data_IF_138982617681
#
_entry.id   IF_138982617681
#
_cell.length_a   1.000
_cell.length_b   1.000
_cell.length_c   1.000
_cell.angle_alpha   90.00
_cell.angle_beta   90.00
_cell.angle_gamma   90.00
#
_symmetry.space_group_name_H-M   'P 1'
#
loop_
_entity.id
_entity.type
_entity.pdbx_description
1 polymer ?
#
# COMPACT_ATOMS: atom_id res chain seq x y z
N UNK A 1 -51.81 -35.75 -41.87
CA UNK A 1 -53.09 -35.94 -42.44
C UNK A 1 -53.56 -34.39 -41.74
N UNK A 2 -53.70 -33.55 -42.01
CA UNK A 2 -54.82 -31.88 -41.27
C UNK A 2 -53.25 -31.22 -41.67
N UNK A 3 -52.10 -31.42 -42.05
CA UNK A 3 -51.29 -30.66 -42.50
C UNK A 3 -50.97 -30.56 -44.64
N UNK A 4 -51.45 -31.54 -44.86
CA UNK A 4 -51.15 -32.29 -46.47
C UNK A 4 -52.48 -31.47 -47.03
N UNK A 5 -53.91 -31.61 -45.84
CA UNK A 5 -54.96 -30.88 -46.64
C UNK A 5 -54.89 -29.78 -46.64
N UNK A 6 -54.76 -28.82 -45.52
CA UNK A 6 -54.20 -27.48 -45.72
C UNK A 6 -53.43 -26.51 -47.08
N UNK A 7 -52.41 -27.61 -47.33
CA UNK A 7 -51.36 -27.04 -48.37
C UNK A 7 -52.49 -27.35 -49.68
N UNK A 8 -53.01 -27.91 -49.83
CA UNK A 8 -53.74 -28.19 -51.16
C UNK A 8 -54.97 -27.29 -51.52
N UNK A 9 -55.30 -26.42 -50.25
CA UNK A 9 -56.53 -25.51 -50.07
C UNK A 9 -55.17 -23.81 -50.66
N UNK A 10 -55.37 -23.09 -51.57
CA UNK A 10 -54.44 -22.04 -51.80
C UNK A 10 -54.64 -20.52 -50.51
N UNK A 11 -55.88 -20.39 -50.34
CA UNK A 11 -56.27 -19.39 -48.94
C UNK A 11 -55.52 -20.46 -47.73
N UNK A 12 -55.83 -21.44 -47.42
CA UNK A 12 -55.03 -22.23 -46.06
C UNK A 12 -53.61 -22.52 -46.23
N UNK A 13 -53.10 -22.46 -47.68
CA UNK A 13 -51.61 -22.23 -47.23
C UNK A 13 -51.23 -20.86 -47.14
N UNK A 14 -51.15 -19.75 -47.78
CA UNK A 14 -51.04 -17.95 -47.59
C UNK A 14 -51.49 -18.34 -45.92
N UNK A 15 -52.48 -18.41 -45.12
CA UNK A 15 -52.41 -18.25 -43.64
C UNK A 15 -51.72 -19.32 -43.28
N UNK A 16 -51.50 -20.22 -43.65
CA UNK A 16 -50.25 -21.41 -42.61
C UNK A 16 -49.19 -20.66 -43.16
N UNK A 17 -48.35 -20.16 -44.20
CA UNK A 17 -47.34 -19.55 -44.71
C UNK A 17 -46.70 -18.16 -43.62
N UNK A 18 -48.21 -17.38 -43.78
CA UNK A 18 -48.28 -15.83 -42.79
C UNK A 18 -48.09 -16.32 -41.42
N UNK A 19 -48.90 -17.39 -40.42
CA UNK A 19 -48.45 -17.57 -39.30
C UNK A 19 -46.91 -18.03 -39.07
N UNK A 20 -46.32 -18.84 -40.06
CA UNK A 20 -44.71 -19.30 -39.99
C UNK A 20 -43.93 -18.11 -40.01
N UNK A 21 -44.24 -17.51 -40.76
CA UNK A 21 -43.55 -15.90 -40.75
C UNK A 21 -43.37 -14.94 -39.34
N UNK A 22 -44.28 -14.80 -38.98
CA UNK A 22 -44.85 -14.54 -37.99
C UNK A 22 -44.17 -14.89 -36.69
N UNK A 23 -44.30 -16.32 -36.76
CA UNK A 23 -43.40 -17.20 -35.12
C UNK A 23 -42.29 -16.95 -35.58
N UNK A 24 -41.62 -16.78 -36.79
CA UNK A 24 -40.37 -16.34 -37.09
C UNK A 24 -39.10 -15.37 -36.39
N UNK A 25 -40.69 -14.52 -36.59
CA UNK A 25 -40.50 -13.19 -36.27
C UNK A 25 -40.58 -12.36 -34.72
N UNK A 26 -41.63 -13.25 -34.08
CA UNK A 26 -41.76 -13.39 -33.19
C UNK A 26 -40.55 -13.45 -31.97
N UNK A 27 -40.24 -15.16 -32.68
CA UNK A 27 -38.75 -15.43 -31.88
C UNK A 27 -37.23 -14.39 -32.31
N UNK A 28 -37.50 -14.50 -33.23
CA UNK A 28 -36.54 -13.33 -33.40
C UNK A 28 -36.62 -11.91 -32.31
N UNK A 29 -37.96 -11.66 -32.34
CA UNK A 29 -37.62 -10.71 -31.28
C UNK A 29 -37.68 -11.18 -29.85
N UNK A 30 -38.04 -12.02 -29.54
CA UNK A 30 -37.70 -12.76 -28.02
C UNK A 30 -36.02 -12.84 -27.43
N UNK A 31 -35.70 -13.50 -28.86
CA UNK A 31 -34.12 -14.09 -28.98
C UNK A 31 -33.24 -12.58 -28.18
N UNK A 32 -34.20 -11.29 -29.06
CA UNK A 32 -33.11 -9.90 -28.96
C UNK A 32 -33.52 -9.62 -27.82
N UNK A 33 -34.74 -9.26 -27.24
CA UNK A 33 -35.14 -9.14 -26.06
C UNK A 33 -34.56 -9.86 -24.80
N UNK A 34 -34.08 -10.66 -24.78
CA UNK A 34 -33.16 -11.75 -24.00
C UNK A 34 -31.76 -11.55 -24.07
N UNK A 35 -31.23 -10.99 -25.29
CA UNK A 35 -29.75 -10.49 -25.17
C UNK A 35 -29.87 -8.99 -25.21
N UNK A 36 -30.46 -7.93 -24.74
CA UNK A 36 -30.68 -7.13 -24.55
C UNK A 36 -31.28 -6.65 -22.91
N UNK A 37 -31.78 -8.05 -22.68
CA UNK A 37 -31.51 -7.54 -20.75
C UNK A 37 -30.36 -8.11 -20.33
N UNK A 38 -29.92 -9.44 -20.83
CA UNK A 38 -28.66 -9.90 -20.65
C UNK A 38 -27.56 -8.03 -20.05
N UNK A 39 -27.36 -7.48 -21.75
CA UNK A 39 -26.68 -6.85 -21.73
C UNK A 39 -26.78 -5.69 -20.35
N UNK A 40 -27.93 -4.99 -20.33
CA UNK A 40 -28.60 -4.22 -19.05
C UNK A 40 -27.92 -4.69 -17.73
N UNK A 41 -28.36 -6.25 -17.68
CA UNK A 41 -27.76 -6.59 -16.37
C UNK A 41 -26.38 -6.40 -16.15
N UNK A 42 -25.44 -6.79 -17.34
CA UNK A 42 -24.03 -6.53 -17.21
C UNK A 42 -23.57 -5.03 -17.01
N UNK A 43 -23.93 -3.99 -17.78
CA UNK A 43 -24.39 -2.86 -17.33
C UNK A 43 -24.05 -2.08 -16.38
N UNK A 44 -25.72 -2.60 -15.76
CA UNK A 44 -26.26 -1.94 -13.92
C UNK A 44 -24.74 -3.05 -13.32
N UNK A 45 -24.47 -3.84 -13.34
CA UNK A 45 -23.49 -4.36 -12.58
C UNK A 45 -21.95 -3.74 -12.96
N UNK A 46 -21.88 -3.01 -13.97
CA UNK A 46 -20.35 -2.04 -14.39
C UNK A 46 -20.63 -1.12 -13.83
N UNK A 47 -21.59 -0.56 -13.89
CA UNK A 47 -21.92 1.24 -13.35
C UNK A 47 -21.86 0.70 -11.97
N UNK A 48 -22.57 -0.54 -11.02
CA UNK A 48 -22.68 -0.36 -9.22
C UNK A 48 -21.29 -0.53 -8.72
N UNK A 49 -20.09 -1.36 -9.62
CA UNK A 49 -18.82 -1.65 -9.35
C UNK A 49 -18.13 0.04 -9.46
N UNK A 50 -18.05 0.82 -10.80
CA UNK A 50 -17.46 2.01 -10.61
C UNK A 50 -18.33 2.66 -9.52
N UNK A 51 -19.22 3.08 -8.90
CA UNK A 51 -20.64 3.81 -8.09
C UNK A 51 -19.18 3.18 -6.96
N UNK A 52 -19.22 2.10 -6.75
CA UNK A 52 -18.40 1.43 -5.41
C UNK A 52 -17.21 2.18 -5.41
N UNK A 53 -16.01 2.06 -6.69
CA UNK A 53 -14.90 2.54 -6.24
C UNK A 53 -14.92 3.81 -6.47
N UNK A 54 -15.44 4.82 -6.76
CA UNK A 54 -15.85 6.39 -6.42
C UNK A 54 -16.12 6.84 -5.20
N UNK A 55 -16.84 6.13 -4.44
CA UNK A 55 -16.80 6.15 -2.85
C UNK A 55 -15.91 5.66 -2.30
N UNK A 56 -15.03 4.59 -2.46
CA UNK A 56 -13.76 4.19 -1.82
C UNK A 56 -13.30 5.82 -1.22
N UNK A 57 -13.31 5.22 -0.05
CA UNK A 57 -12.47 6.31 0.83
C UNK A 57 -10.99 7.03 0.69
N UNK A 58 -10.30 5.82 -0.16
CA UNK A 58 -8.78 5.74 -1.37
C UNK A 58 -8.80 6.68 -2.21
N UNK A 59 -10.16 7.46 -2.68
CA UNK A 59 -10.38 8.12 -3.42
C UNK A 59 -10.02 9.76 -2.62
N UNK A 60 -10.70 9.87 -1.12
CA UNK A 60 -10.71 11.09 -0.54
C UNK A 60 -9.36 11.15 -0.21
N UNK A 61 -8.08 11.80 -1.34
CA UNK A 61 -6.98 12.21 -0.62
C UNK A 61 -6.52 14.00 -1.33
N UNK A 62 -5.26 14.36 -1.30
CA UNK A 62 -5.41 16.07 -2.14
C UNK A 62 -4.05 15.76 -2.05
N UNK A 63 -3.45 15.88 -3.37
CA UNK A 63 -2.39 15.97 -3.63
C UNK A 63 -1.75 17.23 -4.54
N UNK A 64 -0.56 18.02 -4.82
CA UNK A 64 -0.28 18.99 -5.59
C UNK A 64 0.14 18.56 -6.74
N UNK A 65 0.42 17.15 -7.09
CA UNK A 65 0.99 16.46 -8.60
C UNK A 65 -0.19 15.64 -8.88
N UNK A 66 0.01 15.07 -10.00
CA UNK A 66 -0.92 13.96 -10.24
C UNK A 66 -0.22 12.74 -9.99
N UNK A 67 -1.28 12.06 -9.16
CA UNK A 67 -0.71 11.15 -8.43
C UNK A 67 -0.65 9.75 -8.87
N UNK A 68 -1.66 9.54 -9.95
CA UNK A 68 -2.16 8.74 -10.98
C UNK A 68 -1.36 8.24 -11.95
N UNK A 69 -0.46 10.12 -12.66
CA UNK A 69 0.78 9.49 -13.39
C UNK A 69 1.73 9.79 -13.03
N UNK A 70 1.79 10.16 -11.74
CA UNK A 70 3.23 9.53 -11.14
C UNK A 70 3.59 8.07 -11.04
N UNK A 71 2.09 7.19 -10.65
CA UNK A 71 2.40 5.91 -10.52
C UNK A 71 2.23 5.15 -11.78
N UNK A 72 1.94 5.40 -12.59
CA UNK A 72 2.03 4.89 -14.14
C UNK A 72 3.19 5.03 -14.79
N UNK A 73 3.80 6.28 -14.28
CA UNK A 73 5.68 6.31 -14.91
C UNK A 73 6.58 5.21 -14.07
N UNK A 74 6.07 4.48 -12.86
CA UNK A 74 6.68 3.42 -12.21
C UNK A 74 6.05 1.90 -12.98
N UNK A 75 4.82 2.04 -13.47
CA UNK A 75 4.52 0.95 -13.76
C UNK A 75 5.37 0.44 -14.80
N UNK A 76 5.49 -1.34 -14.34
CA UNK A 76 6.03 -2.23 -14.84
C UNK A 76 4.99 -3.15 -16.16
N UNK A 77 5.24 -3.07 -17.61
CA UNK A 77 4.02 -3.25 -18.75
C UNK A 77 4.89 -5.07 -18.82
N UNK A 78 4.33 -5.63 -19.26
CA UNK A 78 4.56 -7.21 -19.59
C UNK A 78 5.25 -8.14 -18.39
N UNK A 79 5.50 -7.77 -17.47
CA UNK A 79 5.49 -8.80 -16.26
C UNK A 79 5.32 -9.95 -16.58
N UNK A 80 5.97 -11.27 -16.41
CA UNK A 80 5.99 -12.88 -16.21
C UNK A 80 5.82 -12.69 -14.78
N UNK A 81 4.48 -13.78 -14.51
CA UNK A 81 4.48 -14.37 -13.00
C UNK A 81 5.95 -15.22 -12.79
N UNK A 82 6.64 -14.89 -11.42
CA UNK A 82 7.63 -15.85 -10.96
C UNK A 82 6.78 -17.01 -10.04
N UNK A 83 7.44 -18.27 -10.41
CA UNK A 83 6.72 -19.55 -9.69
C UNK A 83 7.09 -19.34 -8.56
N UNK A 84 5.66 -19.41 -7.68
CA UNK A 84 6.09 -19.58 -5.77
C UNK A 84 5.96 -17.83 -5.44
N UNK A 85 6.30 -16.78 -6.42
CA UNK A 85 5.80 -15.53 -5.54
C UNK A 85 5.03 -14.68 -6.24
N UNK A 86 4.18 -14.02 -5.58
CA UNK A 86 3.16 -13.20 -5.88
C UNK A 86 4.31 -11.91 -6.66
N UNK A 87 4.09 -11.47 -8.28
CA UNK A 87 4.66 -10.70 -8.66
C UNK A 87 4.12 -9.31 -8.61
N UNK A 88 4.08 -8.12 -7.86
CA UNK A 88 3.59 -6.92 -8.02
C UNK A 88 3.82 -5.80 -9.46
N UNK A 89 3.13 -5.18 -9.20
CA UNK A 89 3.18 -4.15 -10.75
C UNK A 89 4.44 -3.56 -10.83
N UNK A 90 5.37 -3.39 -9.78
CA UNK A 90 6.40 -2.51 -9.81
C UNK A 90 7.29 -3.82 -10.52
N UNK A 91 7.34 -5.00 -10.37
CA UNK A 91 8.57 -6.22 -10.39
C UNK A 91 8.54 -6.60 -9.54
N UNK A 92 7.97 -6.53 -8.28
CA UNK A 92 8.57 -6.63 -6.80
C UNK A 92 8.21 -8.03 -6.39
N UNK A 93 8.75 -9.04 -6.37
CA UNK A 93 8.38 -10.47 -6.40
C UNK A 93 8.59 -10.31 -4.47
N UNK A 94 7.06 -11.06 -4.25
CA UNK A 94 6.61 -11.11 -2.97
C UNK A 94 6.31 -12.62 -2.42
N UNK A 95 6.74 -12.77 -1.07
CA UNK A 95 6.90 -14.20 -0.92
C UNK A 95 5.32 -14.32 -0.17
N UNK A 96 4.34 -15.09 -0.75
CA UNK A 96 3.19 -15.53 0.11
C UNK A 96 3.13 -15.86 2.01
N UNK A 97 4.07 -16.39 1.77
CA UNK A 97 4.23 -16.67 3.73
C UNK A 97 3.80 -15.63 4.41
N UNK A 98 4.46 -14.06 3.61
CA UNK A 98 4.40 -12.87 4.81
C UNK A 98 2.98 -12.43 5.41
N UNK A 99 1.98 -12.87 4.33
CA UNK A 99 0.08 -12.80 5.38
C UNK A 99 -0.58 -14.08 4.93
N UNK A 100 -1.09 -14.90 5.65
CA UNK A 100 -1.81 -15.98 5.18
C UNK A 100 -2.81 -15.88 3.93
N UNK A 101 -3.61 -14.16 4.04
CA UNK A 101 -4.48 -14.33 2.75
C UNK A 101 -3.61 -14.13 1.58
N UNK A 102 -1.98 -14.39 1.43
CA UNK A 102 -1.84 -14.55 0.35
C UNK A 102 -1.39 -15.86 -0.40
N UNK A 103 -1.68 -16.78 0.34
CA UNK A 103 -1.09 -18.25 0.54
C UNK A 103 -1.34 -19.01 -0.69
N UNK A 104 -2.42 -18.42 -1.57
CA UNK A 104 -2.70 -18.98 -2.94
C UNK A 104 -1.46 -17.97 -4.04
N UNK A 105 -1.43 -17.04 -3.79
CA UNK A 105 -0.60 -16.01 -4.94
C UNK A 105 0.51 -16.01 -5.56
N UNK A 106 1.06 -17.47 -5.44
CA UNK A 106 2.38 -17.96 -5.63
C UNK A 106 2.07 -17.83 -7.05
N UNK A 107 2.92 -17.49 -8.03
CA UNK A 107 2.68 -16.97 -9.48
C UNK A 107 1.76 -16.50 -10.29
N UNK A 108 1.16 -15.37 -9.32
CA UNK A 108 0.29 -14.58 -9.78
C UNK A 108 0.96 -13.21 -10.02
N UNK A 109 0.43 -12.30 -10.75
CA UNK A 109 0.59 -10.54 -10.68
C UNK A 109 -0.73 -9.92 -9.81
N UNK A 110 0.47 -9.51 -9.16
CA UNK A 110 -0.55 -8.25 -8.28
C UNK A 110 -0.94 -7.30 -9.18
N UNK A 111 -2.32 -6.70 -9.54
CA UNK A 111 -2.39 -5.68 -10.66
C UNK A 111 -1.90 -4.29 -9.88
N UNK A 112 -2.07 -3.34 -11.15
CA UNK A 112 -1.62 -1.72 -11.04
C UNK A 112 -2.79 -1.57 -9.65
N UNK A 113 -2.11 -0.94 -8.45
CA UNK A 113 -3.12 -0.68 -7.63
C UNK A 113 -4.07 1.17 -7.69
N UNK A 114 -5.07 0.58 -8.10
CA UNK A 114 -6.42 1.22 -8.42
C UNK A 114 -7.58 1.29 -7.74
N UNK A 115 -8.24 1.47 -6.85
CA UNK A 115 -7.40 3.10 -6.05
C UNK A 115 -6.45 2.37 -5.03
N UNK A 116 -6.13 1.16 -4.92
CA UNK A 116 -5.81 0.43 -3.86
C UNK A 116 -5.58 -1.17 -4.41
N UNK A 117 -4.40 -1.65 -3.73
CA UNK A 117 -4.02 -3.16 -3.52
C UNK A 117 -4.13 -3.41 -1.79
N UNK A 118 -3.85 -4.94 -2.03
CA UNK A 118 -3.76 -5.45 -0.50
C UNK A 118 -2.90 -4.98 0.03
N UNK A 119 -1.74 -4.25 -0.16
CA UNK A 119 -1.10 -3.10 0.98
C UNK A 119 -1.17 -2.03 1.33
N UNK A 120 -1.53 -0.92 -0.18
CA UNK A 120 -1.15 0.35 0.05
C UNK A 120 -2.40 1.26 -1.12
N UNK A 121 -2.42 1.92 -0.91
CA UNK A 121 -3.71 2.92 -1.45
C UNK A 121 -2.36 3.79 -2.43
N UNK A 122 -3.46 4.59 -3.36
CA UNK A 122 -2.93 5.67 -4.36
C UNK A 122 -2.29 6.76 -3.56
N UNK A 123 -2.69 7.11 -2.67
CA UNK A 123 -1.81 7.90 -1.73
C UNK A 123 -0.34 8.02 -1.26
N UNK A 124 -0.57 6.91 -0.47
CA UNK A 124 1.11 6.26 -0.25
C UNK A 124 1.60 5.83 -1.16
N UNK A 125 1.28 4.83 -2.50
CA UNK A 125 2.14 4.68 -3.75
C UNK A 125 2.52 5.97 -4.31
N UNK A 126 1.49 6.72 -4.81
CA UNK A 126 2.05 7.96 -5.45
C UNK A 126 3.34 8.53 -4.57
N UNK A 127 3.10 9.24 -3.41
CA UNK A 127 3.75 9.74 -2.36
C UNK A 127 5.24 9.47 -2.37
N UNK A 128 4.99 7.92 -1.96
CA UNK A 128 6.46 7.03 -2.13
C UNK A 128 7.27 7.36 -3.76
N UNK A 129 6.61 7.35 -4.36
CA UNK A 129 7.08 7.14 -5.91
C UNK A 129 7.48 8.68 -6.24
N UNK A 130 6.89 9.58 -5.91
CA UNK A 130 6.98 11.43 -6.20
C UNK A 130 8.45 11.18 -5.50
N UNK A 131 8.90 10.68 -4.33
CA UNK A 131 10.21 11.10 -3.58
C UNK A 131 11.25 10.26 -4.83
N UNK A 132 11.03 9.32 -5.04
CA UNK A 132 11.66 8.71 -6.07
C UNK A 132 12.05 9.41 -7.24
N UNK A 133 11.20 10.03 -7.99
CA UNK A 133 11.37 10.74 -9.49
C UNK A 133 11.89 12.22 -8.37
N UNK A 134 12.26 12.56 -7.55
CA UNK A 134 12.88 14.05 -7.04
C UNK A 134 14.03 13.82 -6.43
N UNK A 135 14.16 12.39 -6.45
CA UNK A 135 15.84 12.07 -5.61
C UNK A 135 16.68 12.38 -6.75
N UNK A 136 18.26 12.75 -6.71
CA UNK A 136 19.57 12.92 -7.65
C UNK A 136 19.69 11.86 -8.47
N UNK A 137 19.66 11.71 -10.01
CA UNK A 137 19.88 11.44 -10.50
C UNK A 137 21.18 9.88 -10.62
N UNK A 138 21.67 10.31 -9.56
CA UNK A 138 22.79 8.94 -9.18
C UNK A 138 23.00 8.57 -8.88
N UNK A 139 21.98 8.87 -7.72
CA UNK A 139 21.57 7.76 -6.13
C UNK A 139 20.27 7.86 -5.86
N UNK A 140 19.46 7.03 -4.63
CA UNK A 140 18.46 6.94 -4.15
C UNK A 140 18.35 6.45 -2.41
N UNK A 141 18.55 7.13 -1.75
CA UNK A 141 18.84 6.49 0.01
C UNK A 141 17.35 6.57 0.66
N UNK A 142 16.84 5.50 1.03
CA UNK A 142 15.45 5.57 2.00
C UNK A 142 15.59 4.79 3.14
N UNK A 143 15.00 5.60 4.25
CA UNK A 143 14.79 4.80 5.66
C UNK A 143 13.49 4.70 5.73
N UNK A 144 13.34 2.86 6.10
CA UNK A 144 11.90 3.06 6.66
C UNK A 144 11.80 2.11 7.90
N UNK A 145 10.85 3.22 9.06
CA UNK A 145 10.93 2.82 10.43
C UNK A 145 9.62 2.27 10.50
N UNK A 146 9.42 1.01 11.15
CA UNK A 146 8.67 -0.08 10.76
C UNK A 146 8.33 -1.15 9.83
N UNK A 147 9.63 -1.50 9.54
CA UNK A 147 9.74 -1.53 7.63
C UNK A 147 8.86 -3.35 7.61
N UNK A 148 8.68 -3.94 8.71
CA UNK A 148 7.97 -5.11 8.31
C UNK A 148 8.35 -6.10 7.68
N UNK A 149 7.74 -6.46 6.52
CA UNK A 149 8.88 -7.62 5.69
C UNK A 149 9.25 -6.50 4.16
N UNK A 150 9.85 -5.39 4.69
CA UNK A 150 10.65 -4.42 3.87
C UNK A 150 9.78 -3.83 2.73
N UNK A 151 8.44 -3.40 2.74
CA UNK A 151 7.62 -3.28 1.79
C UNK A 151 8.34 -2.52 0.95
N UNK A 152 7.94 -1.40 1.48
CA UNK A 152 9.12 0.41 0.53
C UNK A 152 10.11 0.00 0.24
N UNK A 153 10.93 -0.85 1.11
CA UNK A 153 12.11 -0.74 0.64
C UNK A 153 12.55 -1.51 -0.73
N UNK A 154 11.55 -2.39 -0.90
CA UNK A 154 11.77 -3.43 -2.10
C UNK A 154 11.42 -2.87 -2.97
N UNK A 155 10.59 -1.51 -2.72
CA UNK A 155 9.22 -1.13 -3.91
C UNK A 155 10.14 0.28 -4.51
N UNK A 156 10.77 1.06 -3.61
CA UNK A 156 10.99 2.20 -3.70
C UNK A 156 12.43 1.80 -4.50
N UNK A 157 13.10 1.06 -3.73
CA UNK A 157 14.41 0.69 -4.30
C UNK A 157 14.67 0.13 -6.18
N UNK A 158 13.90 -0.92 -6.00
CA UNK A 158 13.51 -1.12 -7.48
C UNK A 158 13.47 -0.45 -7.96
N UNK A 159 11.99 0.77 -7.84
CA UNK A 159 11.67 1.68 -8.92
C UNK A 159 12.58 2.54 -9.20
N UNK A 160 13.72 2.84 -8.02
CA UNK A 160 14.78 3.86 -8.01
C UNK A 160 15.85 3.43 -9.08
N UNK A 161 16.12 2.02 -8.35
CA UNK A 161 17.13 1.44 -9.68
C UNK A 161 16.88 1.07 -11.07
N UNK A 162 15.82 1.16 -11.19
CA UNK A 162 15.55 0.82 -12.72
C UNK A 162 15.56 2.56 -13.73
N UNK A 163 15.65 3.40 -12.44
CA UNK A 163 15.98 4.67 -13.13
C UNK A 163 17.53 4.90 -13.22
N UNK A 164 18.20 3.55 -13.33
CA UNK A 164 19.80 3.94 -13.12
C UNK A 164 20.13 4.50 -12.09
N UNK A 165 19.69 4.36 -10.76
CA UNK A 165 20.50 5.19 -9.80
C UNK A 165 20.88 4.11 -8.83
N UNK A 166 21.85 4.08 -7.82
CA UNK A 166 22.68 3.58 -6.99
C UNK A 166 21.58 3.46 -5.96
N UNK A 167 21.39 2.35 -5.12
CA UNK A 167 20.22 2.40 -4.32
C UNK A 167 20.89 2.03 -2.73
N UNK A 168 20.78 2.72 -1.84
CA UNK A 168 20.73 2.31 -0.37
C UNK A 168 19.35 2.02 0.16
N UNK A 169 18.50 1.30 0.80
CA UNK A 169 17.86 0.94 1.74
C UNK A 169 17.45 0.38 3.35
N UNK A 170 17.13 1.08 4.03
CA UNK A 170 18.01 0.99 5.57
C UNK A 170 15.76 1.43 6.08
N UNK A 171 16.22 -0.33 6.77
CA UNK A 171 14.97 -0.78 7.48
C UNK A 171 15.16 -0.53 9.03
N UNK A 172 14.69 0.08 9.83
CA UNK A 172 13.74 -0.55 11.41
C UNK A 172 12.68 -1.51 11.80
N UNK A 173 13.27 -2.29 12.59
CA UNK A 173 11.78 -3.30 12.55
C UNK A 173 12.16 -4.43 14.27
N UNK A 174 11.16 -4.17 14.93
CA UNK A 174 10.86 -4.36 16.28
C UNK A 174 11.16 -6.53 16.07
N UNK A 175 9.74 -6.87 15.44
CA UNK A 175 9.51 -8.51 14.87
C UNK A 175 11.10 -8.93 14.34
N UNK A 176 11.63 -9.82 14.88
CA UNK A 176 12.73 -10.72 14.38
C UNK A 176 12.29 -11.25 13.21
N UNK A 177 11.04 -12.12 13.36
CA UNK A 177 11.04 -12.57 12.35
C UNK A 177 10.15 -11.99 11.08
N UNK A 178 9.87 -10.94 11.03
CA UNK A 178 9.49 -9.44 9.78
C UNK A 178 10.55 -8.97 9.39
N UNK A 179 11.68 -8.74 9.99
CA UNK A 179 12.86 -8.65 9.32
C UNK A 179 13.69 -9.43 9.16
N UNK A 180 13.64 -10.98 9.15
CA UNK A 180 13.65 -12.03 8.49
C UNK A 180 13.26 -12.10 7.37
N UNK A 181 11.79 -11.98 7.27
CA UNK A 181 11.01 -11.43 5.92
C UNK A 181 11.46 -10.50 5.20
N UNK A 182 12.00 -9.33 5.76
CA UNK A 182 12.70 -7.98 4.87
C UNK A 182 13.90 -8.61 3.96
N UNK A 183 15.07 -9.44 5.14
CA UNK A 183 16.25 -10.19 4.88
C UNK A 183 15.84 -10.76 3.38
N UNK A 184 15.37 -11.62 3.47
CA UNK A 184 14.43 -12.47 2.15
C UNK A 184 14.17 -12.46 1.18
N UNK A 185 13.14 -10.54 1.32
CA UNK A 185 12.78 -10.42 0.42
C UNK A 185 13.79 -9.26 -0.60
N UNK A 186 14.77 -8.64 0.35
CA UNK A 186 15.76 -8.12 -0.13
C UNK A 186 16.59 -8.46 -1.47
N UNK A 187 16.78 -10.13 -0.37
CA UNK A 187 17.58 -11.16 -1.53
C UNK A 187 17.10 -11.58 -2.63
N UNK A 188 15.71 -11.81 -3.01
CA UNK A 188 14.99 -12.32 -3.43
C UNK A 188 14.73 -11.17 -4.71
N UNK A 189 14.84 -9.61 -4.37
CA UNK A 189 14.89 -9.14 -5.33
C UNK A 189 15.98 -8.10 -5.60
N UNK A 190 16.82 -9.38 -5.36
CA UNK A 190 18.39 -8.51 -6.21
C UNK A 190 19.02 -7.49 -5.56
N UNK A 191 18.73 -7.20 -4.38
CA UNK A 191 19.48 -6.42 -3.35
C UNK A 191 21.13 -6.97 -2.72
N UNK A 192 22.09 -6.32 -3.34
CA UNK A 192 23.24 -6.49 -2.53
C UNK A 192 23.48 -6.83 -1.28
N UNK A 193 24.30 -7.12 -0.64
CA UNK A 193 24.61 -7.03 0.80
C UNK A 193 24.82 -5.64 1.16
N UNK A 194 25.59 -4.66 0.39
CA UNK A 194 25.76 -3.23 0.79
C UNK A 194 24.95 -1.81 0.13
N UNK A 195 23.84 -2.61 -0.56
CA UNK A 195 22.83 -2.09 -0.44
C UNK A 195 21.69 -1.92 0.06
N UNK A 196 21.75 -2.55 1.47
CA UNK A 196 20.76 -2.48 2.03
C UNK A 196 21.07 -2.24 3.93
N UNK A 197 21.11 -1.84 4.74
CA UNK A 197 21.03 -2.13 6.37
C UNK A 197 19.55 -2.14 7.19
N UNK A 198 20.09 -3.54 7.75
CA UNK A 198 18.65 -3.85 8.63
C UNK A 198 19.35 -4.32 10.13
N UNK A 199 18.34 -3.05 11.04
CA UNK A 199 18.04 -2.60 12.63
C UNK A 199 17.03 -3.74 13.09
N UNK A 200 17.85 -4.43 13.98
CA UNK A 200 16.78 -4.73 15.14
C UNK A 200 16.46 -4.30 16.46
N UNK A 201 15.31 -3.59 16.04
CA UNK A 201 15.01 -2.84 17.36
C UNK A 201 14.09 -1.53 17.36
N UNK A 202 13.52 -0.97 17.98
CA UNK A 202 12.26 0.29 17.89
C UNK A 202 12.63 1.68 17.50
N UNK A 203 12.00 2.10 16.22
CA UNK A 203 12.37 3.54 16.18
C UNK A 203 12.26 4.20 17.05
N UNK A 204 12.59 5.35 16.87
CA UNK A 204 12.32 6.84 18.69
C UNK A 204 13.39 7.68 18.45
N UNK A 205 13.30 8.72 19.04
CA UNK A 205 13.63 10.19 18.85
C UNK A 205 14.85 10.13 19.91
N UNK A 206 14.93 9.16 20.30
CA UNK A 206 16.11 9.08 21.33
C UNK A 206 16.55 7.73 21.68
N UNK A 207 17.62 6.98 22.16
CA UNK A 207 18.17 5.76 21.90
C UNK A 207 17.58 5.33 23.81
N UNK A 208 17.20 3.79 24.22
CA UNK A 208 17.22 3.18 25.47
C UNK A 208 16.51 2.30 24.98
N UNK A 209 15.58 1.54 25.89
CA UNK A 209 14.79 0.52 25.57
C UNK A 209 13.30 0.23 25.96
N UNK A 210 12.87 -0.12 25.18
CA UNK A 210 11.27 -0.79 25.33
C UNK A 210 10.91 -1.75 24.90
N UNK A 211 9.71 -2.27 25.93
CA UNK A 211 9.16 -3.61 25.85
C UNK A 211 8.48 -3.80 24.31
N UNK A 212 8.73 -4.69 23.64
CA UNK A 212 8.00 -5.10 22.24
C UNK A 212 7.02 -6.56 22.31
N UNK A 213 5.56 -6.38 22.41
CA UNK A 213 4.82 -7.40 22.40
C UNK A 213 6.03 -8.71 21.27
N UNK A 214 5.49 -9.90 21.96
CA UNK A 214 6.40 -11.11 21.28
C UNK A 214 4.94 -11.52 20.14
N UNK A 215 4.97 -12.00 19.12
CA UNK A 215 4.22 -13.25 18.92
C UNK A 215 4.50 -14.41 18.33
N UNK A 216 3.25 -15.16 18.19
CA UNK A 216 3.70 -16.81 18.00
C UNK A 216 4.56 -16.88 16.93
N UNK A 217 4.06 -16.44 15.76
CA UNK A 217 4.22 -16.90 14.51
C UNK A 217 4.57 -15.62 13.59
N UNK A 218 5.67 -14.93 13.12
CA UNK A 218 5.71 -13.96 12.02
C UNK A 218 4.51 -14.00 11.59
N UNK A 219 4.45 -12.74 10.43
CA UNK A 219 3.32 -12.28 9.91
C UNK A 219 1.64 -12.37 10.52
N UNK A 220 1.53 -12.67 11.72
CA UNK A 220 0.41 -13.03 12.09
C UNK A 220 -0.35 -11.82 12.55
N UNK A 221 0.65 -10.53 12.94
CA UNK A 221 0.11 -9.28 13.16
C UNK A 221 0.83 -8.43 12.90
N UNK A 222 1.07 -7.22 12.33
CA UNK A 222 1.91 -6.54 11.74
C UNK A 222 1.62 -5.23 12.54
N UNK A 223 0.76 -5.03 12.89
CA UNK A 223 0.52 -3.44 14.32
C UNK A 223 0.67 -3.49 15.51
N UNK A 224 1.79 -3.69 15.65
CA UNK A 224 2.18 -4.46 17.08
C UNK A 224 3.16 -2.89 17.53
N UNK A 225 2.25 -2.04 18.86
CA UNK A 225 2.67 -1.00 19.49
C UNK A 225 3.78 -1.86 20.38
N UNK A 226 5.09 -0.80 20.69
CA UNK A 226 6.25 -0.76 21.58
C UNK A 226 5.23 -0.36 22.95
N UNK A 227 5.78 -0.54 23.89
CA UNK A 227 5.68 0.05 25.33
C UNK A 227 6.42 0.65 25.85
N UNK A 228 6.70 2.31 25.43
CA UNK A 228 7.73 2.79 26.00
C UNK A 228 8.29 3.62 27.53
N UNK A 229 8.84 3.90 28.29
CA UNK A 229 9.17 4.06 29.57
C UNK A 229 8.34 3.11 30.82
N UNK A 230 8.48 1.54 29.90
CA UNK A 230 8.25 0.52 31.29
C UNK A 230 8.81 0.58 32.33
N UNK A 231 8.08 0.73 33.74
CA UNK A 231 8.89 0.58 34.94
C UNK A 231 9.84 -0.61 34.85
N UNK A 232 10.88 -0.75 36.34
CA UNK A 232 11.35 -2.02 36.25
C UNK A 232 10.87 -3.23 36.62
N UNK A 233 9.60 -3.00 37.29
CA UNK A 233 8.16 -3.90 37.46
C UNK A 233 7.28 -4.65 36.34
N UNK A 234 7.36 -3.93 35.38
CA UNK A 234 6.75 -4.23 34.11
C UNK A 234 7.82 -5.01 33.05
N UNK A 235 8.88 -4.58 33.48
CA UNK A 235 9.86 -5.54 32.42
C UNK A 235 10.49 -6.83 33.46
N UNK A 236 10.05 -7.13 34.11
CA UNK A 236 10.32 -7.93 35.00
C UNK A 236 8.74 -9.10 35.04
N UNK A 237 7.53 -8.53 35.09
CA UNK A 237 6.65 -8.94 34.59
C UNK A 237 6.42 -9.87 33.21
N UNK A 238 7.31 -8.69 31.91
CA UNK A 238 7.19 -9.16 31.18
C UNK A 238 7.97 -10.07 30.43
N UNK A 239 9.04 -10.14 30.99
CA UNK A 239 10.45 -11.25 31.23
C UNK A 239 9.71 -12.35 31.65
N UNK A 240 9.15 -12.67 32.49
CA UNK A 240 8.42 -14.19 33.62
C UNK A 240 6.89 -14.39 33.01
N UNK A 241 6.68 -13.62 31.99
CA UNK A 241 5.71 -14.12 31.45
C UNK A 241 6.00 -14.25 29.83
N UNK A 242 6.82 -13.93 29.14
CA UNK A 242 7.34 -14.12 27.77
C UNK A 242 6.35 -13.32 27.18
N UNK A 243 5.38 -12.39 27.52
CA UNK A 243 4.74 -11.92 26.55
C UNK A 243 5.38 -10.79 25.79
N UNK A 244 6.46 -10.14 26.31
CA UNK A 244 7.37 -9.10 25.36
C UNK A 244 9.18 -9.35 25.33
N UNK A 245 9.83 -9.26 24.41
CA UNK A 245 11.06 -8.66 24.44
C UNK A 245 11.53 -7.02 24.88
N UNK A 246 12.51 -7.28 25.69
CA UNK A 246 13.24 -5.92 25.96
C UNK A 246 14.11 -5.68 24.68
N UNK A 247 13.59 -4.59 23.65
CA UNK A 247 14.44 -4.38 22.86
C UNK A 247 15.21 -2.78 23.21
N UNK A 248 16.16 -2.53 22.11
CA UNK A 248 16.58 -1.55 22.05
C UNK A 248 16.05 -0.31 21.22
N UNK A 249 15.99 0.98 21.93
CA UNK A 249 15.39 1.75 20.90
C UNK A 249 16.40 2.31 19.96
N UNK A 250 15.99 2.61 18.71
CA UNK A 250 17.48 2.49 17.97
C UNK A 250 17.02 4.38 17.50
N UNK A 251 17.92 5.25 17.83
CA UNK A 251 17.69 6.77 17.39
C UNK A 251 17.94 6.93 15.75
N UNK A 252 16.99 8.00 15.02
CA UNK A 252 16.74 8.34 13.93
C UNK A 252 18.07 8.81 13.15
N UNK A 253 18.98 9.35 14.43
CA UNK A 253 20.36 9.54 14.69
C UNK A 253 21.37 8.85 14.02
N UNK A 254 21.22 7.51 14.84
CA UNK A 254 22.29 6.46 14.87
C UNK A 254 21.71 5.59 13.41
N UNK A 255 20.79 5.46 12.91
CA UNK A 255 19.70 5.33 11.78
C UNK A 255 20.37 5.67 10.43
N UNK A 256 20.86 7.38 10.78
CA UNK A 256 21.49 8.08 9.45
C UNK A 256 22.52 7.77 9.33
N UNK A 257 23.58 7.94 10.80
CA UNK A 257 24.80 8.01 10.83
C UNK A 257 25.28 8.64 10.11
N UNK A 258 26.54 8.43 9.20
CA UNK A 258 27.56 9.32 8.36
C UNK A 258 26.44 9.85 6.88
N UNK A 259 25.33 9.07 6.86
CA UNK A 259 24.93 9.55 5.26
C UNK A 259 24.10 11.27 5.05
N UNK A 260 24.78 11.74 4.10
CA UNK A 260 24.45 13.36 4.07
C UNK A 260 22.83 13.92 3.89
N UNK A 261 22.29 12.54 3.05
CA UNK A 261 20.74 12.60 2.49
C UNK A 261 20.16 12.07 2.81
N UNK A 262 18.82 11.28 2.95
CA UNK A 262 18.37 10.56 3.22
C UNK A 262 16.92 10.72 1.74
N UNK A 263 16.33 10.85 0.82
CA UNK A 263 15.55 11.17 -0.06
C UNK A 263 14.17 10.71 0.04
N UNK A 264 13.74 9.00 0.87
CA UNK A 264 12.48 9.16 1.18
C UNK A 264 12.29 8.45 3.07
N UNK A 265 11.83 9.23 3.69
CA UNK A 265 11.98 8.77 5.47
C UNK A 265 10.01 8.19 5.06
N UNK A 266 10.36 6.87 5.22
CA UNK A 266 8.95 6.27 5.54
C UNK A 266 8.93 6.04 6.92
N UNK A 267 7.58 6.30 7.66
CA UNK A 267 7.55 6.08 8.71
C UNK A 267 5.75 5.68 8.88
N UNK A 268 6.11 4.35 9.30
CA UNK A 268 4.94 3.45 10.28
C UNK A 268 5.66 2.65 11.21
N UNK A 269 4.97 3.31 12.35
CA UNK A 269 5.48 2.81 13.98
C UNK A 269 4.63 2.94 14.94
N UNK A 270 3.03 2.99 14.31
CA UNK A 270 1.85 2.25 15.24
C UNK A 270 1.61 3.25 16.37
N UNK A 271 1.89 4.54 16.08
CA UNK A 271 1.68 5.74 17.01
C UNK A 271 2.42 6.44 17.46
N UNK A 272 3.62 6.44 17.38
CA UNK A 272 4.75 7.12 17.71
C UNK A 272 5.18 8.32 16.54
N UNK A 273 4.25 8.61 15.47
CA UNK A 273 5.01 9.19 14.81
C UNK A 273 5.25 10.74 14.46
N UNK A 274 4.12 11.59 15.30
CA UNK A 274 4.63 12.23 15.49
C UNK A 274 5.37 13.04 16.35
N UNK A 275 5.98 12.00 17.65
CA UNK A 275 6.55 12.26 18.75
C UNK A 275 7.85 12.35 17.60
N UNK A 276 8.19 10.69 17.23
CA UNK A 276 9.32 10.92 16.60
C UNK A 276 9.53 12.21 15.38
N UNK A 277 8.96 12.76 14.93
CA UNK A 277 8.92 14.13 13.77
C UNK A 277 9.26 14.94 15.07
N UNK A 278 8.77 15.26 15.92
CA UNK A 278 8.56 16.53 16.75
C UNK A 278 10.40 16.51 17.25
N UNK A 279 10.56 15.31 17.90
CA UNK A 279 11.75 14.81 18.76
C UNK A 279 13.05 15.12 17.89
N UNK A 280 12.90 14.28 16.41
CA UNK A 280 13.93 14.52 15.19
C UNK A 280 13.76 16.00 14.19
N UNK A 281 13.38 16.64 14.45
CA UNK A 281 13.02 17.69 13.13
C UNK A 281 14.03 18.58 12.83
N UNK A 282 15.22 18.93 13.87
CA UNK A 282 16.50 19.72 13.70
C UNK A 282 17.08 18.65 12.44
N UNK A 283 17.24 17.57 12.95
CA UNK A 283 17.75 16.53 11.82
C UNK A 283 17.11 16.01 10.53
N UNK A 284 15.96 16.09 11.09
CA UNK A 284 14.94 16.01 9.65
C UNK A 284 15.29 17.20 8.43
N UNK A 285 15.35 18.42 8.83
CA UNK A 285 14.82 19.35 8.11
C UNK A 285 16.41 19.41 7.69
N UNK A 286 17.72 19.11 7.95
CA UNK A 286 18.51 19.08 7.78
C UNK A 286 19.22 17.80 6.32
N UNK A 287 18.61 16.51 7.01
CA UNK A 287 19.17 15.67 5.86
C UNK A 287 17.83 14.94 5.19
N UNK A 288 16.40 15.34 5.69
CA UNK A 288 15.11 14.30 4.43
C UNK A 288 14.89 15.09 3.82
N UNK A 289 14.54 14.83 2.79
CA UNK A 289 14.22 15.39 1.36
C UNK A 289 12.76 15.19 1.11
N UNK A 290 12.35 13.90 1.83
CA UNK A 290 10.73 13.88 1.34
C UNK A 290 10.41 12.57 2.86
N UNK A 291 9.17 13.29 3.39
CA UNK A 291 8.68 12.14 3.83
C UNK A 291 7.66 11.50 3.65
N UNK A 292 7.22 10.54 3.83
CA UNK A 292 5.82 9.56 3.85
C UNK A 292 5.24 8.76 5.03
N UNK A 293 4.50 9.61 5.67
CA UNK A 293 3.85 9.01 6.95
C UNK A 293 2.83 8.30 7.41
N UNK A 294 2.36 7.12 7.66
CA UNK A 294 1.27 6.62 7.92
C UNK A 294 0.81 6.60 9.20
N UNK A 295 -0.13 7.75 9.63
CA UNK A 295 -1.15 7.76 10.43
C UNK A 295 -2.06 7.14 11.10
N UNK A 296 -1.54 7.07 12.52
CA UNK A 296 -2.57 6.20 13.05
C UNK A 296 -3.57 6.20 13.88
N UNK A 297 -3.93 7.78 13.74
CA UNK A 297 -5.20 8.64 14.44
C UNK A 297 -5.00 10.06 13.70
N UNK A 298 -6.38 10.86 13.96
CA UNK A 298 -6.79 11.96 13.87
C UNK A 298 -5.90 13.01 14.41
N UNK A 299 -5.69 12.25 15.94
CA UNK A 299 -4.95 12.90 16.74
C UNK A 299 -2.91 13.06 16.15
N UNK A 300 -2.39 12.08 15.86
CA UNK A 300 -1.49 11.81 15.30
C UNK A 300 -1.34 13.25 13.76
N UNK A 301 -2.48 12.97 13.24
CA UNK A 301 -2.77 13.76 11.89
C UNK A 301 -2.55 15.59 12.18
N UNK A 302 -3.06 15.51 13.09
CA UNK A 302 -3.21 17.11 13.86
C UNK A 302 -1.87 17.79 14.27
N UNK A 303 -1.25 17.39 14.90
CA UNK A 303 0.14 17.41 15.86
C UNK A 303 1.26 17.62 14.54
N UNK A 304 0.87 16.55 13.29
CA UNK A 304 2.12 16.76 12.26
C UNK A 304 1.95 17.79 11.84
N UNK A 305 0.92 18.12 11.59
CA UNK A 305 0.01 19.63 10.69
C UNK A 305 0.88 20.75 11.80
N UNK A 306 0.43 20.68 13.06
CA UNK A 306 1.15 21.80 13.81
C UNK A 306 2.71 21.66 14.05
N UNK A 307 3.27 20.82 13.52
CA UNK A 307 4.86 20.81 14.07
C UNK A 307 5.60 21.11 12.67
N UNK A 308 4.74 20.67 11.52
CA UNK A 308 4.95 20.87 10.33
C UNK A 308 4.79 22.58 9.88
N UNK A 309 4.00 23.07 10.75
CA UNK A 309 3.44 24.37 10.48
C UNK A 309 4.58 25.64 10.61
N UNK A 310 5.51 25.24 11.82
CA UNK A 310 6.28 25.71 12.51
C UNK A 310 7.57 25.76 11.03
N UNK A 311 7.73 25.05 10.39
CA UNK A 311 8.67 24.73 8.89
C UNK A 311 8.51 25.75 7.76
N UNK A 312 9.37 25.15 6.89
CA UNK A 312 9.27 25.51 5.28
C UNK A 312 8.84 24.44 4.65
N UNK A 313 8.45 23.09 5.03
CA UNK A 313 8.03 22.41 4.56
C UNK A 313 6.55 22.03 4.14
N UNK A 314 6.50 21.46 2.87
CA UNK A 314 5.43 21.48 2.14
C UNK A 314 4.81 20.11 2.27
N UNK A 315 3.67 19.96 2.67
CA UNK A 315 2.37 18.93 2.34
C UNK A 315 2.27 18.78 0.64
N UNK A 316 2.65 17.43 0.17
CA UNK A 316 2.22 17.06 -1.04
C UNK A 316 1.31 16.45 -1.40
N UNK A 317 1.20 15.54 -0.50
CA UNK A 317 0.36 14.18 -0.32
C UNK A 317 -0.50 14.38 0.65
N UNK A 318 -1.77 14.23 0.70
CA UNK A 318 -2.67 13.89 2.39
C UNK A 318 -3.75 13.27 1.73
N UNK A 319 -3.99 11.77 2.81
CA UNK A 319 -5.51 11.52 2.68
C UNK A 319 -5.68 10.84 4.31
N UNK A 320 -7.28 11.75 4.74
CA UNK A 320 -6.67 11.46 6.08
C UNK A 320 -7.50 9.70 6.82
N UNK A 321 -7.11 9.70 7.66
CA UNK A 321 -7.48 8.48 8.74
C UNK A 321 -9.15 8.75 8.67
N UNK A 322 -9.43 7.48 8.07
CA UNK A 322 -11.22 7.41 8.16
C UNK A 322 -11.86 6.46 9.35
N UNK A 323 -12.49 7.20 9.80
CA UNK A 323 -13.35 6.57 10.94
C UNK A 323 -14.56 5.88 10.59
N UNK A 324 -15.18 4.80 11.35
CA UNK A 324 -16.53 4.30 11.44
C UNK A 324 -16.64 4.84 12.79
N UNK A 325 -18.00 5.62 12.36
CA UNK A 325 -18.64 6.07 13.68
C UNK A 325 -19.69 4.59 13.99
N UNK A 326 -19.65 4.50 15.58
CA UNK A 326 -20.61 3.68 16.62
C UNK A 326 -21.12 3.96 17.02
N UNK A 327 -22.33 3.16 18.16
CA UNK A 327 -22.79 3.22 19.01
C UNK A 327 -22.12 3.16 20.24
N UNK A 328 -20.45 3.41 20.57
CA UNK A 328 -19.68 3.23 21.45
C UNK A 328 -18.88 4.47 21.05
N UNK A 329 -17.91 3.90 20.47
CA UNK A 329 -16.37 4.73 20.01
C UNK A 329 -15.94 4.81 18.59
N UNK A 330 -15.54 5.82 18.00
CA UNK A 330 -15.15 5.84 16.55
C UNK A 330 -13.83 4.40 16.23
N UNK A 331 -14.00 3.79 15.46
CA UNK A 331 -13.08 3.02 15.19
C UNK A 331 -12.00 3.20 13.78
N UNK A 332 -10.92 3.27 14.35
CA UNK A 332 -10.32 3.40 12.88
C UNK A 332 -10.17 2.36 11.92
N UNK A 333 -10.65 2.45 10.20
CA UNK A 333 -10.65 1.49 9.73
C UNK A 333 -9.51 1.70 8.46
N UNK A 334 -9.50 3.10 8.70
CA UNK A 334 -8.53 3.18 7.01
C UNK A 334 -7.16 4.55 8.12
N UNK A 335 -6.11 3.82 7.86
CA UNK A 335 -5.16 4.99 8.40
C UNK A 335 -5.06 6.37 7.20
N UNK A 336 -4.34 7.34 7.95
CA UNK A 336 -3.78 8.28 7.32
C UNK A 336 -2.68 8.14 6.66
N UNK A 337 -2.42 8.98 5.58
CA UNK A 337 -1.12 9.36 5.26
C UNK A 337 -1.03 10.72 4.36
N UNK A 338 0.44 11.38 5.48
CA UNK A 338 1.06 12.32 5.03
C UNK A 338 1.97 12.35 4.19
N UNK A 339 2.28 13.37 2.77
CA UNK A 339 3.43 13.28 2.13
C UNK A 339 4.09 14.29 2.02
N UNK A 340 5.27 14.64 3.19
CA UNK A 340 6.08 15.75 3.26
C UNK A 340 7.42 16.23 2.20
N UNK A 341 7.34 17.18 1.69
CA UNK A 341 8.86 17.73 1.01
C UNK A 341 9.60 18.75 1.66
N UNK A 342 10.62 18.44 1.56
CA UNK A 342 11.81 19.99 2.09
C UNK A 342 12.32 20.39 0.75
N UNK A 343 11.64 21.61 0.55
CA UNK A 343 12.05 22.70 -0.71
C UNK A 343 13.63 22.66 -0.15
N UNK A 344 14.28 22.71 0.53
CA UNK A 344 15.88 23.60 0.80
C UNK A 344 16.99 22.30 0.29
N UNK A 345 16.41 20.56 0.31
CA UNK A 345 16.75 19.57 -0.18
C UNK A 345 16.54 19.21 -1.87
N UNK A 346 15.46 20.06 -1.99
CA UNK A 346 15.16 19.79 -3.70
C UNK A 346 15.48 20.24 -4.67
N UNK A 347 16.32 21.37 -4.32
CA UNK A 347 16.54 21.99 -5.60
C UNK A 347 18.03 22.16 -5.72
N UNK A 348 18.58 21.07 -5.32
CA UNK A 348 20.16 20.82 -5.39
C UNK A 348 20.63 19.80 -6.84
#
# INVERSE_FOLDING_TARGET
>A
MLKTVALAVPSLRRLYEGRNKLLIQLNAEITRSQELEDQLQQLTSEVAALRAIERSPFFAYYANFDALDTMRRHEVHNLVPTEGFQTNWLGVKVDPKIYPFLADSGGTLDPFPYPANWHADIAEWAAALQAVDNAPRDSFTMIELGCGWGCWMNNMGVAARRTGRKVHVIGVEGDEGHLQFAREALGRNSFGAHEYTLHHGIAAAASGTALFPRQERAGHSWGLEPVFGATEEQQVQAAASGSHDILPMISLADVIGPLGRIDLLHIDIQGGEAELVEGCLPLIKEKVAYMVIGTHSKHIEARLFDIMATTEWRIEMERPAFYQVTSTKPVLIVDGVQGWRNPALMNS
#
